data_IF_864873951842
#
_entry.id   IF_864873951842
#
_cell.length_a   1.000
_cell.length_b   1.000
_cell.length_c   1.000
_cell.angle_alpha   90.00
_cell.angle_beta   90.00
_cell.angle_gamma   90.00
#
_symmetry.space_group_name_H-M   'P 1'
#
loop_
_entity.id
_entity.type
_entity.pdbx_description
1 polymer ?
#
# COMPACT_ATOMS: atom_id res chain seq x y z
N UNK A 1 23.10 -28.43 27.33
CA UNK A 1 23.03 -27.76 26.19
C UNK A 1 22.78 -29.48 25.40
N UNK A 2 21.38 -29.25 24.55
CA UNK A 2 20.85 -30.42 23.91
C UNK A 2 21.30 -29.88 22.55
N UNK A 3 21.81 -30.87 21.74
CA UNK A 3 22.31 -31.07 20.65
C UNK A 3 21.20 -32.09 19.83
N UNK A 4 20.12 -31.74 19.13
CA UNK A 4 19.40 -32.55 18.21
C UNK A 4 20.06 -32.31 16.53
N UNK A 5 20.28 -33.45 16.06
CA UNK A 5 21.21 -33.64 14.96
C UNK A 5 19.66 -34.42 13.93
N UNK A 6 19.26 -33.01 12.84
CA UNK A 6 18.45 -33.98 12.20
C UNK A 6 19.02 -34.22 10.56
N UNK A 7 18.25 -34.76 9.50
CA UNK A 7 19.07 -35.11 8.67
C UNK A 7 18.32 -34.38 7.59
N UNK A 8 17.10 -34.21 7.37
CA UNK A 8 16.64 -32.83 6.60
C UNK A 8 15.92 -31.82 7.83
N UNK A 9 16.33 -31.03 6.41
CA UNK A 9 15.76 -29.18 7.41
C UNK A 9 14.58 -29.50 7.41
N UNK A 10 13.15 -30.15 6.78
CA UNK A 10 12.22 -30.40 6.96
C UNK A 10 11.75 -30.66 8.11
N UNK A 11 12.37 -32.13 8.59
CA UNK A 11 12.40 -32.23 10.01
C UNK A 11 12.80 -31.62 11.34
N UNK A 12 13.67 -30.81 11.01
CA UNK A 12 14.08 -29.37 11.52
C UNK A 12 13.04 -28.52 12.09
N UNK A 13 12.38 -28.27 11.06
CA UNK A 13 11.33 -27.25 10.93
C UNK A 13 10.07 -28.09 11.73
N UNK A 14 9.22 -29.24 11.40
CA UNK A 14 8.24 -30.48 12.68
C UNK A 14 8.78 -30.28 13.69
N UNK A 15 10.48 -30.95 14.18
CA UNK A 15 10.69 -31.04 15.26
C UNK A 15 10.73 -29.76 16.59
N UNK A 16 11.25 -28.35 15.47
CA UNK A 16 10.76 -26.98 16.10
C UNK A 16 9.69 -26.91 16.79
N UNK A 17 8.76 -26.60 15.33
CA UNK A 17 7.50 -26.44 16.23
C UNK A 17 6.52 -27.25 16.77
N UNK A 18 6.76 -28.64 16.77
CA UNK A 18 6.57 -29.33 18.42
C UNK A 18 6.72 -28.96 18.97
N UNK A 19 8.24 -28.87 19.53
CA UNK A 19 9.18 -27.93 20.73
C UNK A 19 8.24 -26.80 20.57
N UNK A 20 7.91 -25.66 20.35
CA UNK A 20 7.21 -24.58 20.43
C UNK A 20 5.76 -24.31 21.02
N UNK A 21 5.43 -25.52 21.50
CA UNK A 21 3.72 -25.21 22.06
C UNK A 21 4.02 -24.66 23.48
N UNK A 22 4.90 -24.78 24.11
CA UNK A 22 5.64 -24.25 25.64
C UNK A 22 5.84 -23.39 25.64
N UNK A 23 6.89 -22.75 24.48
CA UNK A 23 7.68 -21.47 24.25
C UNK A 23 7.23 -20.26 23.91
N UNK A 24 8.19 -19.00 24.05
CA UNK A 24 7.58 -17.77 23.31
C UNK A 24 6.96 -18.34 22.10
N UNK A 25 5.85 -17.34 21.31
CA UNK A 25 5.68 -17.45 19.94
C UNK A 25 6.77 -16.77 19.28
N UNK A 26 6.83 -17.92 18.08
CA UNK A 26 7.94 -17.91 16.86
C UNK A 26 7.32 -16.18 16.38
N UNK A 27 7.86 -14.82 15.81
CA UNK A 27 7.55 -13.98 15.13
C UNK A 27 6.90 -14.60 13.59
N UNK A 28 5.51 -14.08 13.49
CA UNK A 28 4.82 -14.33 11.79
C UNK A 28 5.79 -14.37 10.90
N UNK A 29 6.97 -13.57 10.84
CA UNK A 29 7.56 -13.57 9.53
C UNK A 29 8.97 -14.97 9.36
N UNK A 30 9.11 -15.39 10.63
CA UNK A 30 9.85 -16.66 10.77
C UNK A 30 9.33 -17.61 10.41
N UNK A 31 7.64 -18.12 10.83
CA UNK A 31 6.68 -19.16 10.36
C UNK A 31 6.54 -19.03 9.00
N UNK A 32 6.32 -17.21 8.26
CA UNK A 32 6.46 -17.34 6.74
C UNK A 32 7.16 -17.73 5.75
N UNK A 33 9.00 -17.59 6.44
CA UNK A 33 10.20 -18.15 6.05
C UNK A 33 9.95 -19.76 5.92
N UNK A 34 9.82 -19.89 7.34
CA UNK A 34 9.84 -21.62 6.22
C UNK A 34 8.72 -22.32 6.09
N UNK A 35 7.38 -21.60 6.18
CA UNK A 35 6.43 -22.21 5.03
C UNK A 35 6.67 -21.94 3.75
N UNK A 36 7.19 -21.47 3.18
CA UNK A 36 7.80 -20.57 2.03
C UNK A 36 9.37 -21.57 1.54
N UNK A 37 9.88 -21.55 2.19
CA UNK A 37 10.95 -22.86 2.37
C UNK A 37 10.55 -24.22 1.77
N UNK A 38 9.64 -24.65 2.36
CA UNK A 38 9.47 -26.18 2.70
C UNK A 38 8.72 -25.67 0.88
N UNK A 39 7.76 -24.92 0.42
CA UNK A 39 7.86 -24.79 -0.79
C UNK A 39 8.22 -24.87 -2.04
N UNK A 40 9.34 -24.28 -1.90
CA UNK A 40 10.56 -23.95 -2.54
C UNK A 40 11.32 -25.69 -3.06
N UNK A 41 11.11 -26.33 -1.75
CA UNK A 41 11.66 -27.86 -1.72
C UNK A 41 10.16 -28.58 -2.75
N UNK A 42 8.96 -28.37 -2.76
CA UNK A 42 8.34 -29.12 -3.26
C UNK A 42 8.00 -28.45 -4.79
N UNK A 43 8.40 -27.30 -4.98
CA UNK A 43 8.53 -26.88 -6.30
C UNK A 43 9.85 -27.15 -7.30
N UNK A 44 10.93 -28.05 -6.26
CA UNK A 44 12.24 -28.49 -7.22
C UNK A 44 12.83 -27.34 -7.16
N UNK A 45 13.09 -26.49 -6.89
CA UNK A 45 14.13 -25.20 -6.50
C UNK A 45 15.13 -25.57 -6.09
N UNK A 46 16.72 -25.64 -6.84
CA UNK A 46 18.14 -26.18 -6.23
C UNK A 46 18.02 -25.27 -5.35
N UNK A 47 18.87 -26.53 -4.20
CA UNK A 47 19.75 -25.86 -2.83
C UNK A 47 20.41 -24.59 -3.24
N UNK A 48 20.90 -24.42 -4.01
CA UNK A 48 21.77 -23.15 -4.40
C UNK A 48 21.53 -21.83 -4.50
N UNK A 49 19.80 -22.23 -5.00
CA UNK A 49 19.23 -20.88 -5.11
C UNK A 49 18.06 -20.86 -4.23
N UNK A 50 18.08 -21.59 -3.59
CA UNK A 50 17.29 -21.36 -2.05
C UNK A 50 18.15 -20.95 -0.97
N UNK A 51 18.88 -21.38 -0.77
CA UNK A 51 20.39 -20.67 -0.25
C UNK A 51 20.83 -19.28 -0.22
N UNK A 52 20.69 -19.37 -1.62
CA UNK A 52 20.88 -17.79 -1.54
C UNK A 52 19.82 -16.78 -1.33
N UNK A 53 18.39 -17.18 -1.31
CA UNK A 53 17.41 -16.49 -1.10
C UNK A 53 17.04 -16.42 0.04
N UNK A 54 17.35 -17.85 1.04
CA UNK A 54 17.47 -17.32 2.47
C UNK A 54 18.74 -16.41 3.11
N UNK A 55 19.67 -15.91 2.40
CA UNK A 55 20.38 -15.18 2.89
C UNK A 55 20.71 -13.98 2.16
N UNK A 56 19.59 -13.50 0.94
CA UNK A 56 19.08 -12.28 1.07
C UNK A 56 18.12 -12.03 2.48
N UNK A 57 17.20 -12.79 2.77
CA UNK A 57 16.14 -12.24 3.53
C UNK A 57 17.31 -12.03 4.77
N UNK A 58 18.12 -12.76 5.33
CA UNK A 58 18.48 -12.62 6.33
C UNK A 58 19.75 -11.25 6.68
N UNK A 59 19.86 -10.60 5.31
CA UNK A 59 20.14 -9.44 5.36
C UNK A 59 19.12 -8.38 5.80
N UNK A 60 18.03 -8.12 5.74
CA UNK A 60 17.30 -7.77 6.44
C UNK A 60 17.19 -7.48 8.10
N UNK A 61 17.30 -6.67 8.42
CA UNK A 61 17.07 -6.48 10.19
C UNK A 61 15.73 -7.35 10.40
N UNK A 62 15.54 -8.42 11.71
CA UNK A 62 14.36 -8.59 11.87
C UNK A 62 13.06 -7.16 12.35
N UNK A 63 13.62 -6.38 13.09
CA UNK A 63 13.15 -5.55 13.26
C UNK A 63 12.38 -4.90 12.03
N UNK A 64 13.17 -4.29 11.20
CA UNK A 64 12.66 -3.75 10.27
C UNK A 64 11.74 -4.69 9.43
N UNK A 65 11.89 -6.23 8.81
CA UNK A 65 11.15 -7.22 8.85
C UNK A 65 9.68 -7.02 9.13
N UNK A 66 9.77 -7.16 10.56
CA UNK A 66 8.22 -6.83 11.02
C UNK A 66 7.71 -5.91 11.04
N UNK A 67 8.25 -4.81 11.31
CA UNK A 67 7.59 -3.90 10.52
C UNK A 67 7.22 -3.15 9.06
N UNK A 68 7.82 -3.67 8.33
CA UNK A 68 7.88 -4.03 6.92
C UNK A 68 5.89 -4.59 6.62
N UNK A 69 6.16 -5.81 7.15
CA UNK A 69 5.05 -6.83 6.87
C UNK A 69 3.83 -6.19 8.17
N UNK A 70 4.44 -5.92 9.14
CA UNK A 70 3.11 -5.22 10.59
C UNK A 70 2.67 -3.82 9.94
N UNK A 71 3.28 -2.76 9.95
CA UNK A 71 2.92 -1.37 9.76
C UNK A 71 2.60 -0.86 8.39
N UNK A 72 3.01 -2.07 7.27
CA UNK A 72 2.71 -1.71 5.79
C UNK A 72 1.94 -2.84 5.17
N UNK A 73 2.45 -3.96 4.88
CA UNK A 73 2.12 -4.83 3.75
C UNK A 73 0.67 -5.66 4.38
N UNK A 74 0.85 -5.76 5.55
CA UNK A 74 -0.54 -6.27 6.32
C UNK A 74 -1.27 -5.57 5.87
N UNK A 75 -1.20 -3.75 6.54
CA UNK A 75 -2.41 -2.53 7.06
C UNK A 75 -2.97 -2.49 5.31
N UNK A 76 -2.24 -2.30 5.11
CA UNK A 76 -2.47 -1.90 2.87
C UNK A 76 -3.49 -2.98 2.36
N UNK A 77 -2.76 -4.06 2.92
CA UNK A 77 -3.59 -5.28 2.27
C UNK A 77 -5.08 -5.15 2.61
N UNK A 78 -5.07 -4.79 4.45
CA UNK A 78 -6.29 -5.23 4.36
C UNK A 78 -7.20 -4.01 4.87
N UNK A 79 -6.65 -2.61 4.65
CA UNK A 79 -7.30 -1.45 4.51
C UNK A 79 -7.79 -1.24 3.49
N UNK A 80 -7.48 -1.79 1.66
CA UNK A 80 -7.40 -1.46 0.96
C UNK A 80 -9.24 -2.48 0.77
N UNK A 81 -8.76 -3.92 1.18
CA UNK A 81 -10.34 -4.50 1.22
C UNK A 81 -11.56 -3.79 2.15
N UNK A 82 -11.33 -2.91 3.12
CA UNK A 82 -11.91 -2.75 4.09
C UNK A 82 -12.06 -3.57 5.57
N UNK A 83 -11.12 -4.06 5.47
CA UNK A 83 -10.96 -4.88 6.59
C UNK A 83 -10.44 -4.45 8.05
N UNK A 84 -11.29 -4.30 8.75
CA UNK A 84 -10.85 -3.87 10.00
C UNK A 84 -9.29 -4.99 10.82
N UNK A 85 -8.70 -3.59 11.43
CA UNK A 85 -7.34 -4.51 12.16
C UNK A 85 -7.58 -4.46 13.47
N UNK A 86 -6.95 -5.20 14.21
CA UNK A 86 -6.81 -5.41 15.85
C UNK A 86 -5.24 -4.58 15.71
N UNK A 87 -5.36 -3.82 17.09
CA UNK A 87 -4.36 -3.14 17.68
C UNK A 87 -2.62 -4.07 17.88
N UNK A 88 -2.96 -5.51 18.12
CA UNK A 88 -2.01 -6.52 17.91
C UNK A 88 -1.09 -6.85 16.41
N UNK A 89 -1.75 -5.96 15.43
CA UNK A 89 -1.51 -6.18 14.02
C UNK A 89 -1.36 -7.50 13.39
N UNK A 90 -0.34 -7.69 12.69
CA UNK A 90 0.07 -8.64 12.29
C UNK A 90 0.70 -10.09 13.01
N UNK A 91 0.26 -11.10 13.43
CA UNK A 91 0.40 -11.59 14.11
C UNK A 91 0.10 -13.39 13.12
N UNK A 92 0.55 -14.25 13.93
CA UNK A 92 0.51 -16.22 13.36
C UNK A 92 -1.55 -16.26 12.64
N UNK A 93 -1.92 -15.69 13.09
CA UNK A 93 -3.49 -15.80 12.58
C UNK A 93 -3.77 -14.97 10.95
N UNK A 94 -2.86 -14.40 10.84
CA UNK A 94 -2.90 -13.52 9.62
C UNK A 94 -1.74 -14.52 9.00
N UNK A 95 -1.06 -15.13 9.10
CA UNK A 95 0.00 -15.68 7.94
C UNK A 95 -0.57 -16.14 7.01
N UNK A 96 -1.85 -16.78 6.82
CA UNK A 96 -2.71 -17.06 5.33
C UNK A 96 -3.30 -16.20 4.33
N UNK A 97 -2.84 -14.69 5.06
CA UNK A 97 -3.02 -13.66 4.10
C UNK A 97 -1.38 -13.61 3.01
N UNK A 98 -0.68 -14.33 3.51
CA UNK A 98 0.63 -14.37 2.35
C UNK A 98 1.10 -15.83 1.99
N UNK A 99 0.36 -16.57 2.30
CA UNK A 99 0.11 -17.84 1.65
C UNK A 99 -0.76 -18.39 0.60
N UNK A 100 -0.32 -17.76 -0.24
CA UNK A 100 -1.15 -17.84 -1.96
C UNK A 100 -1.17 -18.63 -2.11
N UNK A 101 -0.25 -18.50 -4.11
CA UNK A 101 -0.93 -19.50 -5.03
C UNK A 101 0.39 -20.41 -5.20
N UNK A 102 0.06 -21.36 -4.84
CA UNK A 102 1.05 -22.68 -5.01
C UNK A 102 1.28 -23.03 -6.58
N UNK A 103 2.26 -23.37 -7.00
CA UNK A 103 2.82 -23.54 -8.20
C UNK A 103 2.75 -25.47 -8.44
N UNK A 104 2.54 -26.21 -7.78
CA UNK A 104 2.46 -27.65 -7.75
C UNK A 104 1.51 -28.27 -7.51
N UNK A 105 0.19 -27.63 -6.84
CA UNK A 105 -0.72 -27.99 -6.14
C UNK A 105 -2.00 -27.60 -7.10
N UNK A 106 -3.38 -28.03 -6.19
CA UNK A 106 -4.50 -28.16 -6.84
C UNK A 106 -4.92 -26.40 -7.68
N UNK A 107 -3.94 -25.67 -6.86
CA UNK A 107 -4.17 -23.57 -7.50
C UNK A 107 -4.17 -23.87 -9.00
N UNK A 108 -3.28 -24.19 -9.69
CA UNK A 108 -3.17 -24.44 -11.30
C UNK A 108 -4.66 -24.38 -11.85
N UNK A 109 -5.27 -25.33 -11.89
CA UNK A 109 -7.43 -25.61 -11.80
C UNK A 109 -7.50 -24.77 -11.82
N UNK A 110 -7.57 -23.62 -10.34
CA UNK A 110 -8.18 -22.16 -10.17
C UNK A 110 -7.98 -21.53 -11.35
N UNK A 111 -9.26 -20.59 -12.21
CA UNK A 111 -8.77 -19.64 -13.14
C UNK A 111 -8.53 -18.46 -12.69
N UNK A 112 -8.61 -18.36 -11.28
CA UNK A 112 -8.18 -16.93 -10.29
C UNK A 112 -6.43 -16.97 -10.30
N UNK A 113 -5.96 -17.98 -10.24
CA UNK A 113 -4.31 -18.33 -9.92
C UNK A 113 -3.66 -18.14 -11.06
N UNK A 114 -4.45 -18.06 -12.32
CA UNK A 114 -3.15 -18.92 -13.92
C UNK A 114 -2.54 -17.54 -13.88
N UNK A 115 -3.35 -16.08 -13.85
CA UNK A 115 -2.56 -14.75 -14.25
C UNK A 115 -1.34 -14.75 -13.89
N UNK A 116 -1.69 -15.20 -11.68
CA UNK A 116 0.12 -14.58 -11.42
C UNK A 116 1.04 -16.28 -11.88
N UNK A 117 0.75 -17.10 -11.96
CA UNK A 117 1.49 -18.13 -12.91
C UNK A 117 2.18 -18.45 -13.47
N UNK A 118 1.53 -17.75 -14.90
CA UNK A 118 1.45 -16.89 -16.09
C UNK A 118 2.51 -15.89 -16.08
N UNK A 119 2.52 -14.60 -15.57
CA UNK A 119 3.62 -13.96 -15.42
C UNK A 119 4.79 -14.39 -14.77
N UNK A 120 4.36 -15.25 -13.99
CA UNK A 120 6.06 -16.37 -12.92
C UNK A 120 6.80 -16.55 -14.08
N UNK A 121 5.83 -17.63 -15.10
CA UNK A 121 6.24 -17.95 -16.14
C UNK A 121 7.30 -17.63 -17.43
N UNK A 122 6.51 -16.44 -17.50
CA UNK A 122 6.95 -15.14 -18.54
C UNK A 122 8.24 -14.97 -17.79
N UNK A 123 8.27 -14.29 -16.68
CA UNK A 123 9.57 -13.80 -15.74
C UNK A 123 10.32 -14.76 -16.09
N UNK A 124 10.36 -16.01 -15.65
CA UNK A 124 11.56 -16.78 -15.51
C UNK A 124 12.10 -17.21 -16.97
N UNK A 125 11.48 -17.47 -17.51
CA UNK A 125 10.99 -17.50 -19.06
C UNK A 125 12.24 -16.63 -20.04
N UNK A 126 11.85 -15.52 -19.31
CA UNK A 126 12.95 -14.35 -20.09
C UNK A 126 14.42 -14.33 -19.30
N UNK A 127 14.36 -14.47 -17.81
CA UNK A 127 15.55 -14.59 -16.91
C UNK A 127 16.32 -15.26 -17.93
N UNK A 128 15.58 -16.90 -17.75
CA UNK A 128 16.24 -17.76 -18.71
C UNK A 128 17.07 -17.65 -19.78
N UNK A 129 16.49 -16.63 -21.01
CA UNK A 129 16.62 -16.80 -22.17
C UNK A 129 17.91 -15.11 -22.19
N UNK A 130 17.52 -14.16 -21.58
CA UNK A 130 18.26 -13.19 -21.63
C UNK A 130 19.38 -13.28 -20.23
N UNK A 131 19.54 -14.62 -19.84
CA UNK A 131 20.45 -13.88 -18.36
C UNK A 131 21.92 -13.65 -18.50
N UNK A 132 22.57 -13.55 -19.61
CA UNK A 132 23.71 -13.36 -20.20
C UNK A 132 23.86 -11.91 -20.00
N UNK A 133 22.60 -11.20 -20.94
CA UNK A 133 22.69 -9.85 -21.48
C UNK A 133 22.15 -8.98 -20.31
N UNK A 134 21.83 -9.89 -19.19
CA UNK A 134 21.13 -9.11 -18.04
C UNK A 134 22.00 -9.00 -16.97
N UNK A 135 22.84 -9.74 -17.01
CA UNK A 135 24.73 -9.22 -16.31
C UNK A 135 25.74 -8.35 -17.12
N UNK A 136 25.59 -8.67 -18.74
CA UNK A 136 26.09 -7.34 -19.03
C UNK A 136 25.56 -6.52 -19.24
N UNK A 137 24.31 -5.99 -18.53
CA UNK A 137 23.68 -4.70 -18.20
C UNK A 137 23.18 -4.24 -19.81
N UNK A 138 23.11 -5.36 -20.84
CA UNK A 138 22.63 -4.95 -21.98
C UNK A 138 21.13 -5.01 -22.02
N UNK A 139 20.51 -6.17 -21.15
CA UNK A 139 18.98 -6.27 -21.24
C UNK A 139 18.54 -5.27 -20.00
N UNK A 140 17.33 -4.68 -19.82
CA UNK A 140 16.54 -4.55 -18.94
C UNK A 140 16.21 -6.21 -18.10
N UNK A 141 16.50 -5.92 -16.84
CA UNK A 141 15.92 -6.81 -15.68
C UNK A 141 13.99 -7.13 -15.94
N UNK A 142 14.16 -8.17 -15.99
CA UNK A 142 12.19 -8.25 -16.21
C UNK A 142 11.71 -8.74 -14.38
N UNK A 143 11.18 -8.08 -13.76
CA UNK A 143 11.29 -8.35 -12.13
C UNK A 143 9.37 -8.49 -12.74
N UNK A 144 8.97 -9.50 -11.70
CA UNK A 144 7.51 -10.03 -11.28
C UNK A 144 6.87 -8.68 -10.71
N UNK A 145 5.92 -8.64 -11.61
CA UNK A 145 4.91 -7.86 -11.30
C UNK A 145 4.26 -7.56 -10.09
N UNK A 146 4.74 -7.34 -8.86
CA UNK A 146 3.98 -7.67 -7.48
C UNK A 146 3.31 -6.27 -7.38
N UNK A 147 2.04 -6.33 -6.30
CA UNK A 147 1.03 -5.92 -5.79
C UNK A 147 0.86 -6.23 -4.82
N UNK A 148 0.50 -5.22 -3.75
CA UNK A 148 0.91 -5.69 -2.23
C UNK A 148 -0.74 -5.93 -1.75
N UNK A 149 -1.95 -5.94 -2.70
CA UNK A 149 -3.09 -6.45 -2.26
C UNK A 149 -3.14 -7.88 -3.26
N UNK A 150 -2.42 -7.94 -4.48
CA UNK A 150 -2.62 -9.25 -5.07
C UNK A 150 -2.73 -10.82 -4.09
N UNK A 151 -2.83 -12.10 -4.62
CA UNK A 151 -2.35 -12.82 -3.69
C UNK A 151 -0.72 -13.54 -4.05
N UNK A 152 -0.05 -13.47 -3.24
CA UNK A 152 1.11 -14.29 -3.20
C UNK A 152 1.28 -15.43 -3.71
N UNK A 153 2.33 -15.43 -4.56
CA UNK A 153 2.96 -16.81 -5.40
C UNK A 153 4.14 -16.91 -4.63
N UNK A 154 3.86 -18.49 -3.73
CA UNK A 154 4.32 -18.98 -2.85
C UNK A 154 5.89 -19.30 -3.15
N UNK A 155 6.76 -20.56 -2.28
CA UNK A 155 7.79 -20.41 -2.74
C UNK A 155 9.03 -19.39 -2.80
N UNK A 156 10.09 -19.67 -3.66
CA UNK A 156 10.57 -18.19 -4.45
C UNK A 156 10.38 -17.28 -4.90
N UNK A 157 9.39 -16.83 -4.83
CA UNK A 157 8.41 -15.68 -5.75
C UNK A 157 7.96 -14.72 -4.19
N UNK A 158 8.25 -15.12 -2.86
CA UNK A 158 7.52 -14.63 -1.90
C UNK A 158 8.74 -14.29 -1.28
N UNK A 159 9.89 -14.68 -1.58
CA UNK A 159 11.63 -14.11 -0.71
C UNK A 159 11.87 -13.05 -1.74
N UNK A 160 11.44 -12.97 -3.04
CA UNK A 160 12.12 -11.80 -4.29
C UNK A 160 10.01 -11.05 -3.58
N UNK A 161 9.07 -11.23 -3.40
CA UNK A 161 8.22 -10.00 -2.99
C UNK A 161 8.45 -9.01 -1.46
N UNK A 162 9.30 -10.01 -0.44
CA UNK A 162 9.85 -9.83 0.44
C UNK A 162 11.10 -8.46 0.12
N UNK A 163 12.13 -8.89 -0.33
CA UNK A 163 13.23 -7.90 -0.93
C UNK A 163 12.43 -6.58 -1.65
N UNK A 164 11.92 -6.76 -2.60
CA UNK A 164 11.38 -6.22 -3.80
C UNK A 164 10.71 -5.34 -2.90
N UNK A 165 9.89 -5.49 -1.53
CA UNK A 165 8.66 -4.30 -0.57
C UNK A 165 9.10 -3.54 0.49
N UNK A 166 10.83 -4.48 0.52
CA UNK A 166 11.65 -4.13 1.66
C UNK A 166 12.99 -2.73 1.20
N UNK A 167 13.27 -3.11 -0.67
CA UNK A 167 13.66 -2.34 -1.23
C UNK A 167 12.99 -1.02 -1.26
N UNK A 168 11.68 -1.33 -1.88
CA UNK A 168 10.90 -0.32 -2.29
C UNK A 168 10.60 0.56 -1.04
N UNK A 169 10.56 0.37 0.25
CA UNK A 169 10.30 0.64 1.59
C UNK A 169 11.36 2.15 1.63
N UNK A 170 12.82 1.23 1.54
CA UNK A 170 14.11 2.10 1.72
C UNK A 170 13.94 2.86 0.54
N UNK A 171 14.05 3.12 -0.33
CA UNK A 171 13.86 3.88 -1.41
C UNK A 171 13.14 4.79 -1.16
N UNK A 172 11.86 4.66 -0.62
CA UNK A 172 10.85 5.80 0.08
C UNK A 172 11.21 6.38 1.45
N UNK A 173 12.71 5.95 2.04
CA UNK A 173 13.01 6.50 2.89
C UNK A 173 12.34 6.29 4.36
N UNK A 174 11.51 4.71 4.43
CA UNK A 174 11.41 4.67 5.76
C UNK A 174 12.30 4.24 6.57
N UNK A 175 13.54 3.78 6.04
CA UNK A 175 14.42 3.26 6.97
C UNK A 175 15.59 4.30 6.92
N UNK A 176 15.93 5.78 6.28
CA UNK A 176 17.07 6.25 5.95
C UNK A 176 16.86 7.27 4.38
N UNK A 177 17.48 7.43 4.06
CA UNK A 177 17.51 9.07 2.78
C UNK A 177 16.86 8.45 1.65
N UNK A 178 15.44 8.97 1.80
CA UNK A 178 14.72 8.50 0.48
C UNK A 178 15.89 8.66 -0.88
N UNK A 179 15.41 7.71 -2.40
CA UNK A 179 16.23 7.80 -3.41
C UNK A 179 15.22 8.50 -4.45
N UNK A 180 13.59 9.10 -4.05
CA UNK A 180 13.28 10.06 -4.72
C UNK A 180 13.41 11.16 -4.98
N UNK A 181 12.93 11.91 -6.82
CA UNK A 181 13.13 13.14 -6.83
C UNK A 181 11.99 14.04 -6.37
N UNK A 182 12.73 14.44 -5.12
CA UNK A 182 11.64 15.03 -4.59
C UNK A 182 11.69 16.88 -4.73
N UNK A 183 10.76 17.59 -5.05
CA UNK A 183 10.77 18.77 -5.16
C UNK A 183 10.77 19.51 -3.55
N UNK A 184 10.97 21.05 -3.63
CA UNK A 184 11.29 21.87 -2.18
C UNK A 184 10.11 21.34 -1.16
N UNK A 185 8.75 21.34 -1.71
CA UNK A 185 7.51 20.98 -0.66
C UNK A 185 7.52 19.33 -0.40
N UNK A 186 7.86 18.66 -1.14
CA UNK A 186 7.95 17.16 -0.76
C UNK A 186 9.12 16.90 0.19
N UNK A 187 10.67 17.60 0.03
CA UNK A 187 11.61 17.74 0.89
C UNK A 187 11.56 17.92 2.40
N UNK A 188 10.64 19.30 2.23
CA UNK A 188 10.13 19.58 3.63
C UNK A 188 9.11 18.38 4.61
N UNK A 189 8.11 17.94 3.72
CA UNK A 189 7.83 17.03 4.09
C UNK A 189 8.31 15.86 5.31
N UNK A 190 9.31 15.47 4.26
CA UNK A 190 10.31 14.03 4.39
C UNK A 190 11.56 14.56 5.79
N UNK A 191 12.24 15.81 5.87
CA UNK A 191 12.33 16.48 6.64
C UNK A 191 11.70 16.46 8.06
N UNK A 192 10.10 16.89 8.00
CA UNK A 192 9.56 16.58 9.27
C UNK A 192 9.52 15.21 9.45
N UNK A 193 9.11 14.32 8.81
CA UNK A 193 8.82 13.08 9.09
C UNK A 193 10.08 12.18 9.45
N UNK A 194 11.07 12.25 8.75
CA UNK A 194 12.28 11.83 9.30
C UNK A 194 13.10 12.94 10.46
N UNK A 195 12.41 13.48 10.80
CA UNK A 195 13.25 14.29 11.97
C UNK A 195 12.19 14.18 13.25
N UNK A 196 11.01 15.13 13.08
CA UNK A 196 10.55 15.23 14.02
C UNK A 196 9.62 14.08 14.41
N UNK A 197 8.98 13.64 13.64
CA UNK A 197 7.89 12.21 13.81
C UNK A 197 8.24 11.12 13.90
N UNK A 198 10.22 10.83 13.69
CA UNK A 198 10.88 9.57 14.07
C UNK A 198 10.92 9.90 15.86
N UNK A 199 11.23 10.93 16.26
CA UNK A 199 12.01 11.13 17.70
C UNK A 199 10.46 10.86 18.55
N UNK A 200 9.35 11.31 18.02
CA UNK A 200 8.40 12.41 18.98
C UNK A 200 7.07 11.18 18.50
N UNK A 201 7.27 10.38 19.58
CA UNK A 201 6.11 8.77 19.67
C UNK A 201 4.59 9.31 19.12
N UNK A 202 4.54 10.48 19.91
CA UNK A 202 2.79 11.24 19.40
C UNK A 202 2.68 11.35 18.03
N UNK A 203 3.64 11.27 17.16
CA UNK A 203 3.52 11.55 15.44
C UNK A 203 3.69 10.22 14.76
N UNK A 204 3.64 8.96 15.89
CA UNK A 204 4.69 7.44 15.58
C UNK A 204 3.06 7.03 14.01
N UNK A 205 1.96 7.25 14.80
CA UNK A 205 0.63 7.08 14.09
C UNK A 205 0.57 7.54 12.38
N UNK A 206 0.86 8.42 12.55
CA UNK A 206 0.63 9.76 11.42
C UNK A 206 1.78 9.43 10.50
N UNK A 207 3.08 8.90 10.96
CA UNK A 207 4.24 8.25 10.12
C UNK A 207 3.71 7.47 9.60
N UNK A 208 3.42 6.22 10.31
CA UNK A 208 3.24 5.20 9.91
C UNK A 208 1.74 5.14 8.87
N UNK A 209 0.62 5.60 9.12
CA UNK A 209 -0.09 6.09 8.11
C UNK A 209 0.64 6.33 6.51
N UNK A 210 0.77 7.61 6.66
CA UNK A 210 1.65 8.48 5.85
C UNK A 210 2.62 7.25 4.74
N UNK A 211 3.31 7.06 5.15
CA UNK A 211 4.30 5.56 4.91
C UNK A 211 3.31 4.78 3.88
N UNK A 212 2.49 3.93 4.66
CA UNK A 212 1.80 3.07 4.45
C UNK A 212 0.95 3.61 2.85
N UNK A 213 0.20 4.35 3.19
CA UNK A 213 -0.45 5.12 1.59
C UNK A 213 0.36 5.48 1.13
N UNK A 214 1.73 6.37 1.10
CA UNK A 214 2.89 6.39 -0.53
C UNK A 214 3.30 5.22 -0.87
N UNK A 215 3.48 3.76 0.24
CA UNK A 215 4.20 2.65 -0.45
C UNK A 215 2.97 2.02 -1.02
N UNK A 216 1.79 1.94 -1.04
CA UNK A 216 0.76 1.45 -1.37
C UNK A 216 0.45 2.02 -3.04
N UNK A 217 0.66 3.24 -3.03
CA UNK A 217 0.67 4.56 -4.12
C UNK A 217 1.93 4.29 -5.28
N UNK A 218 3.06 3.92 -4.39
CA UNK A 218 4.24 3.73 -5.34
C UNK A 218 4.18 2.25 -6.03
N UNK A 219 3.42 1.48 -5.31
CA UNK A 219 3.22 -0.28 -5.91
C UNK A 219 2.49 0.21 -6.78
N UNK A 220 1.61 0.89 -7.00
CA UNK A 220 0.28 1.22 -7.91
C UNK A 220 0.89 1.40 -9.22
N UNK A 221 0.94 2.90 -9.37
CA UNK A 221 1.91 3.76 -10.42
C UNK A 221 2.85 4.01 -10.30
N UNK A 222 3.96 3.85 -9.52
CA UNK A 222 5.04 3.93 -9.73
C UNK A 222 5.31 5.36 -9.14
N UNK A 223 6.18 5.86 -9.67
CA UNK A 223 6.97 7.56 -9.24
C UNK A 223 5.76 8.68 -10.25
N UNK A 224 4.93 8.68 -10.52
CA UNK A 224 4.16 9.37 -11.69
C UNK A 224 3.30 9.89 -10.53
N UNK A 225 3.63 11.13 -10.67
CA UNK A 225 2.67 12.28 -9.81
C UNK A 225 3.21 12.30 -8.53
N UNK A 226 4.31 12.12 -8.19
CA UNK A 226 4.85 11.68 -6.38
C UNK A 226 4.47 12.53 -5.78
N UNK A 227 4.97 13.75 -6.29
CA UNK A 227 5.16 14.70 -5.19
C UNK A 227 3.75 15.50 -4.70
N UNK A 228 2.93 15.50 -5.62
CA UNK A 228 1.38 15.52 -5.39
C UNK A 228 0.83 14.31 -4.39
N UNK A 229 1.11 13.40 -4.80
CA UNK A 229 0.29 12.11 -3.74
C UNK A 229 1.41 12.33 -2.61
N UNK A 230 2.65 12.83 -2.72
CA UNK A 230 3.83 12.74 -1.13
C UNK A 230 2.37 13.80 -0.32
N UNK A 231 2.66 15.01 -1.05
CA UNK A 231 1.61 16.05 -0.43
C UNK A 231 0.03 15.69 -0.22
N UNK A 232 -0.71 15.45 -0.71
CA UNK A 232 -1.99 14.35 -0.78
C UNK A 232 -2.20 13.32 1.06
N UNK A 233 -1.16 12.53 0.89
CA UNK A 233 -1.18 11.87 1.53
C UNK A 233 -0.39 12.17 2.86
N UNK A 234 0.62 13.17 3.11
CA UNK A 234 1.03 14.36 4.45
C UNK A 234 -0.42 14.90 4.73
N UNK A 235 -1.18 15.69 3.93
CA UNK A 235 -2.42 16.31 4.70
C UNK A 235 -3.50 15.37 5.39
N UNK A 236 -3.66 14.37 4.37
CA UNK A 236 -4.75 13.16 5.15
C UNK A 236 -3.91 12.78 6.17
N UNK A 237 -2.79 12.33 6.50
CA UNK A 237 -2.59 11.56 7.96
C UNK A 237 -2.34 12.55 8.80
N UNK A 238 -1.47 13.73 8.65
CA UNK A 238 -1.51 14.64 9.28
C UNK A 238 -2.82 15.55 10.20
N UNK A 239 -3.82 15.81 8.80
CA UNK A 239 -4.97 16.08 9.63
C UNK A 239 -5.58 15.21 11.06
N UNK A 240 -5.41 13.66 10.52
CA UNK A 240 -5.92 12.87 11.86
C UNK A 240 -5.21 12.94 13.41
N UNK A 241 -3.78 13.57 13.44
CA UNK A 241 -3.03 14.00 14.55
C UNK A 241 -3.67 15.34 14.67
N UNK A 242 -4.36 16.56 14.35
CA UNK A 242 -4.83 17.58 14.24
C UNK A 242 -6.33 17.63 14.90
N UNK A 243 -6.95 16.76 14.17
CA UNK A 243 -8.45 16.69 14.63
C UNK A 243 -8.58 15.50 16.35
N UNK A 244 -7.29 14.81 16.75
CA UNK A 244 -7.60 14.44 18.15
C UNK A 244 -6.55 14.91 19.30
N UNK A 245 -6.93 15.24 20.32
CA UNK A 245 -6.19 15.09 21.20
C UNK A 245 -5.48 13.80 21.81
N UNK A 246 -6.22 12.51 21.85
CA UNK A 246 -5.09 11.30 21.71
C UNK A 246 -5.39 10.85 20.71
N UNK A 247 -3.87 9.92 20.22
CA UNK A 247 -4.14 9.10 18.65
C UNK A 247 -4.23 7.75 19.03
N UNK A 248 -4.44 6.83 19.47
CA UNK A 248 -4.11 5.36 19.41
C UNK A 248 -4.29 4.83 17.98
N UNK A 249 -4.10 3.33 17.92
CA UNK A 249 -4.43 2.48 16.50
C UNK A 249 -5.48 2.68 16.40
N UNK A 250 -6.80 2.48 17.82
CA UNK A 250 -8.47 2.16 16.79
C UNK A 250 -8.97 3.59 16.46
N UNK A 251 -8.19 4.57 16.19
CA UNK A 251 -8.24 6.01 15.44
C UNK A 251 -7.67 5.97 14.19
N UNK A 252 -6.47 5.36 14.01
CA UNK A 252 -5.83 5.22 12.54
C UNK A 252 -6.83 4.33 11.95
N UNK A 253 -6.64 2.89 12.91
CA UNK A 253 -7.92 1.86 11.82
C UNK A 253 -9.29 2.80 11.85
N UNK A 254 -9.80 3.21 12.77
CA UNK A 254 -11.46 3.94 11.99
C UNK A 254 -11.12 4.90 11.17
N UNK A 255 -10.20 5.88 10.86
CA UNK A 255 -9.43 6.51 9.97
C UNK A 255 -10.01 6.11 8.70
N UNK A 256 -8.75 5.11 8.58
CA UNK A 256 -8.47 4.15 7.06
C UNK A 256 -9.74 3.99 6.56
N UNK A 257 -10.30 3.46 7.06
CA UNK A 257 -12.19 2.38 6.82
C UNK A 257 -13.13 3.40 7.06
N UNK A 258 -12.82 4.55 7.35
CA UNK A 258 -14.31 5.71 7.44
C UNK A 258 -15.08 5.25 8.30
N UNK A 259 -14.78 4.81 9.34
CA UNK A 259 -15.99 4.05 10.09
C UNK A 259 -16.82 5.04 11.43
N UNK A 260 -16.14 6.30 11.28
CA UNK A 260 -16.41 6.74 12.11
C UNK A 260 -16.88 8.93 11.17
N UNK A 261 -18.12 9.29 11.56
CA UNK A 261 -18.37 10.26 11.15
C UNK A 261 -17.54 11.42 12.03
N UNK A 262 -17.51 11.27 13.05
CA UNK A 262 -16.26 11.94 13.99
C UNK A 262 -15.18 12.17 13.23
N UNK A 263 -14.75 11.30 12.50
CA UNK A 263 -13.88 11.66 11.11
C UNK A 263 -14.64 12.17 10.04
N UNK A 264 -14.17 13.32 9.29
CA UNK A 264 -14.65 13.15 8.18
C UNK A 264 -14.22 12.12 6.86
N UNK A 265 -14.35 10.98 7.00
CA UNK A 265 -14.08 9.37 6.63
C UNK A 265 -15.39 9.39 5.76
N UNK A 266 -15.09 9.97 4.90
CA UNK A 266 -16.02 9.61 3.52
C UNK A 266 -14.65 9.07 2.32
N UNK A 267 -13.47 9.37 2.86
CA UNK A 267 -12.71 9.13 1.81
C UNK A 267 -11.59 8.03 2.66
N UNK A 268 -11.88 6.75 1.89
CA UNK A 268 -10.98 5.34 2.12
C UNK A 268 -9.97 4.86 1.60
N UNK A 269 -8.81 5.67 1.70
CA UNK A 269 -7.73 5.69 1.31
C UNK A 269 -6.84 4.81 0.11
N UNK A 270 -6.96 4.06 0.98
CA UNK A 270 -6.84 2.36 0.49
C UNK A 270 -7.31 2.05 -0.54
N UNK A 271 -8.81 2.07 -0.22
CA UNK A 271 -9.53 1.83 -1.16
C UNK A 271 -9.80 2.71 -2.81
N UNK A 272 -9.67 3.33 -2.13
CA UNK A 272 -9.87 4.33 -3.23
C UNK A 272 -8.20 4.16 -4.24
N UNK A 273 -7.15 3.66 -3.56
CA UNK A 273 -6.23 3.57 -4.62
C UNK A 273 -6.04 2.56 -5.28
N UNK A 274 -6.49 1.23 -4.35
CA UNK A 274 -6.64 0.28 -5.14
C UNK A 274 -7.72 0.21 -6.11
N UNK A 275 -8.43 1.05 -6.32
CA UNK A 275 -9.74 1.27 -7.54
C UNK A 275 -9.19 2.03 -8.71
N UNK A 276 -8.47 3.34 -8.13
CA UNK A 276 -7.62 3.78 -9.23
C UNK A 276 -7.07 3.67 -10.25
N UNK A 277 -7.53 3.85 -11.51
CA UNK A 277 -6.92 3.21 -12.52
C UNK A 277 -5.55 3.75 -12.94
N UNK A 278 -5.79 5.30 -12.99
CA UNK A 278 -4.79 6.51 -12.75
C UNK A 278 -4.31 7.23 -11.77
N UNK A 279 -3.20 8.11 -11.27
CA UNK A 279 -2.86 8.77 -10.52
C UNK A 279 -3.68 9.53 -10.08
N UNK A 280 -4.68 10.57 -11.15
CA UNK A 280 -5.62 11.59 -11.25
C UNK A 280 -7.09 10.79 -10.09
N UNK A 281 -7.18 9.75 -10.49
CA UNK A 281 -8.51 8.90 -9.54
C UNK A 281 -7.96 9.27 -8.28
N UNK A 282 -6.60 9.33 -7.88
CA UNK A 282 -6.35 9.16 -6.15
C UNK A 282 -6.37 10.81 -5.99
N UNK A 283 -5.43 11.77 -6.56
CA UNK A 283 -5.05 13.07 -6.66
C UNK A 283 -6.22 13.99 -6.54
N UNK A 284 -7.34 13.84 -7.41
CA UNK A 284 -8.68 14.46 -7.35
C UNK A 284 -9.54 14.46 -6.19
N UNK A 285 -9.19 13.54 -5.58
CA UNK A 285 -10.36 13.57 -4.31
C UNK A 285 -10.10 14.76 -3.14
N UNK A 286 -11.47 15.24 -2.70
CA UNK A 286 -11.74 16.33 -1.91
C UNK A 286 -11.20 15.94 -0.45
N UNK A 287 -10.10 16.29 -0.25
CA UNK A 287 -9.99 16.09 1.88
C UNK A 287 -10.63 17.31 2.20
N UNK A 288 -11.59 16.70 3.36
CA UNK A 288 -12.14 17.63 4.11
C UNK A 288 -10.82 18.55 5.48
N UNK A 289 -11.60 19.51 5.21
CA UNK A 289 -10.27 20.51 6.00
C UNK A 289 -11.08 21.18 7.34
N UNK A 290 -11.65 20.29 8.35
CA UNK A 290 -11.91 20.64 9.50
C UNK A 290 -10.47 19.94 10.23
N UNK A 291 -10.41 20.85 11.30
CA UNK A 291 -8.91 20.46 12.39
C UNK A 291 -9.24 21.13 13.59
N UNK A 292 -9.04 20.05 14.41
CA UNK A 292 -9.27 21.08 15.79
C UNK A 292 -7.78 21.64 15.76
N UNK A 293 -7.79 23.04 16.94
CA UNK A 293 -6.31 24.03 17.09
C UNK A 293 -5.91 23.40 18.10
N UNK A 294 -5.22 22.15 17.73
CA UNK A 294 -4.29 21.35 19.49
C UNK A 294 -2.88 22.90 19.51
N UNK A 295 -2.73 22.85 21.07
CA UNK A 295 -1.34 23.93 20.84
C UNK A 295 -0.39 22.70 20.75
N UNK A 296 -0.60 21.28 21.19
CA UNK A 296 0.44 20.66 20.99
C UNK A 296 0.94 20.08 20.17
N UNK A 297 0.87 21.00 18.81
CA UNK A 297 1.24 20.15 17.45
C UNK A 297 1.33 21.13 16.58
N UNK A 298 1.63 22.47 17.28
CA UNK A 298 2.21 23.56 16.28
C UNK A 298 3.08 23.73 14.78
N UNK A 299 4.53 22.86 15.07
CA UNK A 299 5.07 22.33 13.79
C UNK A 299 4.30 22.12 13.01
N UNK A 300 3.75 20.87 12.89
CA UNK A 300 2.46 19.84 12.11
C UNK A 300 1.23 20.56 11.64
N UNK A 301 1.05 21.53 12.56
CA UNK A 301 -0.01 22.85 12.48
C UNK A 301 0.53 23.64 11.16
N UNK A 302 1.50 24.10 11.29
CA UNK A 302 2.02 25.33 10.36
C UNK A 302 2.46 25.02 9.20
N UNK A 303 3.00 23.65 9.39
CA UNK A 303 3.38 22.48 7.65
C UNK A 303 1.75 22.52 7.29
N UNK A 304 1.26 21.78 7.94
CA UNK A 304 -0.50 21.44 7.44
C UNK A 304 -1.19 22.70 6.40
N UNK A 305 -1.29 23.67 7.38
CA UNK A 305 -1.62 24.81 6.78
C UNK A 305 -0.96 25.69 5.67
N UNK A 306 0.61 25.29 5.32
CA UNK A 306 1.30 25.81 3.97
C UNK A 306 1.28 24.99 3.16
N UNK A 307 0.88 23.89 3.37
CA UNK A 307 1.01 22.75 2.30
C UNK A 307 -0.40 22.72 1.95
N UNK A 308 -1.85 23.20 2.83
CA UNK A 308 -3.22 23.22 2.35
C UNK A 308 -3.33 24.38 1.15
N UNK A 309 -2.81 25.42 1.53
CA UNK A 309 -2.68 26.70 0.90
C UNK A 309 -2.21 26.39 -0.52
N UNK A 310 -1.13 25.84 -0.63
CA UNK A 310 -0.21 25.36 -1.71
C UNK A 310 -1.25 24.36 -2.89
N UNK A 311 -1.95 23.47 -2.43
CA UNK A 311 -3.13 22.80 -2.76
C UNK A 311 -4.12 23.72 -3.40
N UNK A 312 -4.65 24.28 -2.56
CA UNK A 312 -6.32 24.98 -2.89
C UNK A 312 -5.41 26.08 -4.05
N UNK A 313 -4.15 26.71 -3.64
CA UNK A 313 -3.49 27.28 -5.01
C UNK A 313 -3.63 26.45 -6.25
N UNK A 314 -2.89 25.49 -6.31
CA UNK A 314 -2.95 24.44 -7.05
C UNK A 314 -4.03 24.09 -8.35
N UNK A 315 -4.82 23.86 -7.02
CA UNK A 315 -6.62 23.79 -8.06
C UNK A 315 -7.39 24.79 -8.20
N UNK A 316 -6.92 26.17 -7.79
CA UNK A 316 -7.47 27.17 -8.72
C UNK A 316 -6.68 27.48 -9.92
N UNK A 317 -5.92 27.09 -10.34
CA UNK A 317 -5.05 27.50 -11.74
C UNK A 317 -4.97 26.40 -12.53
N UNK A 318 -5.37 25.08 -12.27
CA UNK A 318 -5.68 24.12 -12.92
C UNK A 318 -7.14 24.80 -13.70
N UNK A 319 -8.03 25.26 -12.78
CA UNK A 319 -9.34 25.53 -13.26
C UNK A 319 -9.43 26.81 -13.87
N UNK A 320 -8.30 27.69 -13.57
CA UNK A 320 -8.07 29.03 -14.30
C UNK A 320 -7.42 28.35 -15.97
N UNK A 321 -6.49 27.63 -16.11
CA UNK A 321 -6.10 27.14 -16.90
C UNK A 321 -7.33 26.53 -17.98
N UNK A 322 -7.84 25.63 -17.50
CA UNK A 322 -9.22 24.79 -18.11
C UNK A 322 -10.41 26.02 -18.45
N UNK A 323 -10.32 26.94 -18.01
CA UNK A 323 -11.69 28.42 -18.29
C UNK A 323 -10.35 29.05 -19.73
N UNK A 324 -9.25 29.16 -19.68
CA UNK A 324 -8.57 30.30 -20.79
C UNK A 324 -8.75 28.94 -21.99
N UNK A 325 -7.89 27.73 -21.97
CA UNK A 325 -8.45 26.68 -22.85
C UNK A 325 -9.61 26.85 -23.30
N UNK A 326 -10.56 26.49 -22.50
CA UNK A 326 -12.00 26.36 -23.15
C UNK A 326 -12.24 27.86 -23.79
N UNK A 327 -11.92 29.29 -23.24
CA UNK A 327 -11.92 30.15 -24.40
C UNK A 327 -11.38 30.66 -25.67
N UNK A 328 -10.01 29.70 -25.36
CA UNK A 328 -9.16 29.66 -26.88
C UNK A 328 -9.97 28.83 -27.57
N UNK A 329 -10.01 27.06 -27.52
CA UNK A 329 -11.24 26.60 -28.00
C UNK A 329 -12.43 27.05 -28.77
N UNK A 330 -13.13 27.87 -28.21
CA UNK A 330 -14.32 28.90 -28.30
C UNK A 330 -14.24 29.53 -29.40
N UNK A 331 -12.83 30.15 -29.42
CA UNK A 331 -12.57 30.86 -30.23
C UNK A 331 -12.10 30.48 -31.78
N UNK A 332 -11.58 29.13 -31.60
CA UNK A 332 -11.49 28.34 -32.43
C UNK A 332 -12.33 28.05 -33.15
N UNK A 333 -13.38 27.53 -32.36
CA UNK A 333 -14.24 26.47 -33.13
C UNK A 333 -15.93 27.06 -33.21
N UNK A 334 -15.86 28.35 -33.05
CA UNK A 334 -17.00 29.52 -33.65
C UNK A 334 -18.55 28.57 -32.94
N UNK A 335 -18.43 27.72 -31.95
CA UNK A 335 -19.72 27.53 -31.26
C UNK A 335 -20.28 28.40 -31.04
N UNK A 336 -21.74 28.24 -31.24
CA UNK A 336 -22.68 28.96 -30.57
C UNK A 336 -23.11 29.03 -28.84
N UNK A 337 -23.62 29.80 -28.47
CA UNK A 337 -23.53 29.49 -26.66
C UNK A 337 -24.87 28.47 -26.00
N UNK A 338 -25.31 28.23 -26.88
CA UNK A 338 -26.32 27.13 -26.39
C UNK A 338 -25.92 25.65 -25.88
N UNK A 339 -25.08 24.77 -26.89
CA UNK A 339 -24.44 23.85 -26.68
C UNK A 339 -23.55 22.87 -25.35
N UNK A 340 -23.21 23.49 -24.78
CA UNK A 340 -22.40 23.29 -23.30
C UNK A 340 -22.96 23.29 -22.09
N UNK A 341 -24.39 23.54 -21.76
CA UNK A 341 -25.28 24.06 -20.55
C UNK A 341 -26.21 22.05 -20.20
N UNK A 342 -25.49 21.49 -21.04
CA UNK A 342 -26.25 20.06 -20.47
C UNK A 342 -25.08 18.97 -20.01
N UNK A 343 -24.72 18.64 -19.31
CA UNK A 343 -25.31 17.83 -17.99
C UNK A 343 -24.47 18.45 -16.48
N UNK A 344 -25.71 19.20 -15.73
CA UNK A 344 -25.06 18.98 -14.71
C UNK A 344 -26.32 19.47 -13.60
N UNK A 345 -27.93 19.00 -14.16
CA UNK A 345 -29.06 18.62 -13.57
C UNK A 345 -30.28 18.21 -14.20
N UNK A 346 -30.05 16.82 -13.69
CA UNK A 346 -31.37 15.67 -12.88
C UNK A 346 -31.31 14.59 -12.70
N UNK A 347 -31.22 14.99 -11.32
CA UNK A 347 -31.29 13.15 -10.86
C UNK A 347 -32.65 12.50 -10.59
N UNK A 348 -33.16 12.17 -11.17
CA UNK A 348 -34.51 11.73 -11.17
C UNK A 348 -35.02 11.11 -9.21
N UNK A 349 -35.64 12.32 -8.59
CA UNK A 349 -36.57 11.78 -7.68
C UNK A 349 -37.50 10.49 -8.22
N UNK A 350 -37.23 9.28 -7.78
CA UNK A 350 -38.16 8.15 -7.83
C UNK A 350 -39.58 8.27 -7.40
N UNK A 351 -40.31 9.03 -7.92
CA UNK A 351 -41.90 8.84 -7.89
C UNK A 351 -42.62 7.66 -7.56
N UNK A 352 -42.45 6.81 -6.65
CA UNK A 352 -42.89 5.15 -7.46
C UNK A 352 -44.76 5.88 -7.38
N UNK A 353 -45.28 5.74 -8.47
CA UNK A 353 -46.70 5.32 -8.42
C UNK A 353 -47.03 3.94 -8.75
N UNK A 354 -47.60 3.55 -7.87
CA UNK A 354 -48.82 1.80 -7.94
C UNK A 354 -49.48 2.55 -7.55
N UNK A 355 -50.37 2.62 -8.57
CA UNK A 355 -52.01 2.61 -8.41
C UNK A 355 -52.63 1.25 -9.03
N UNK A 356 -52.44 0.34 -7.65
CA UNK A 356 -53.27 -0.99 -8.31
C UNK A 356 -54.28 -0.96 -7.12
N UNK A 357 -55.38 -0.75 -7.61
CA UNK A 357 -56.93 -0.83 -6.93
C UNK A 357 -57.09 -2.05 -5.86
N UNK A 358 -57.37 -2.08 -4.66
CA UNK A 358 -58.21 -2.92 -3.69
C UNK A 358 -59.05 -1.77 -2.39
N UNK A 359 -59.91 -2.30 -2.60
CA UNK A 359 -61.13 -2.08 -1.30
C UNK A 359 -61.19 -0.80 -0.55
N UNK A 360 -62.02 0.28 -1.00
CA UNK A 360 -62.92 0.58 0.63
C UNK A 360 -63.65 -0.27 0.73
N UNK A 361 -63.78 -0.37 2.23
CA UNK A 361 -64.87 0.21 3.21
C UNK A 361 -64.97 1.49 3.43
#
# INVERSE_FOLDING_TARGET
>A
MLIVTVHELSEAFQMFDSQNARGKALDPTDLLKAFHIRQMEQDGVTHAREYELVRQWEQIPPVGLHYLFNAFLYRAKQWSHGVSIREYGFTAAQIPLFEGVSISQENPANNWSKVYLLARQCVNNYKRDNGVLERSKVASQLEYPFQIDQPVVNGETFFEFTEHYYQLARNLGLWGEPTLELNETSGEIFDFMQTKASTNWRYRQVKDLFFCELLYYVDRFGEQCLNEAIRLFFLYAARLRLLLRSLGFASVNSYALALSTRYDGNQRMFEIIRNAKAPEDVLGISLDERIEDIPRNEDLLQLYKKLRILRMAQAAMEIENMVRLFRVFRIVTNLPIDFVILQSKELPTAGCSSNCLSKNM
#
